data_IF_496356625953
#
_entry.id   IF_496356625953
#
_cell.length_a   1.000
_cell.length_b   1.000
_cell.length_c   1.000
_cell.angle_alpha   90.00
_cell.angle_beta   90.00
_cell.angle_gamma   90.00
#
_symmetry.space_group_name_H-M   'P 1'
#
loop_
_entity.id
_entity.type
_entity.pdbx_description
1 polymer ?
#
# COMPACT_ATOMS: atom_id res chain seq x y z
N UNK A 1 -7.21 -0.80 -12.14
CA UNK A 1 -5.97 -1.09 -12.18
C UNK A 1 -5.31 -0.77 -10.40
N UNK A 2 -5.52 -2.06 -9.68
CA UNK A 2 -4.79 -1.82 -8.51
C UNK A 2 -3.36 -3.09 -8.12
N UNK A 3 -2.98 -2.43 -7.17
CA UNK A 3 -2.20 -3.35 -6.56
C UNK A 3 -2.21 -4.11 -5.16
N UNK A 4 -1.69 -5.13 -5.06
CA UNK A 4 -2.32 -6.13 -4.00
C UNK A 4 -1.08 -5.64 -2.70
N UNK A 5 -2.19 -5.44 -1.55
CA UNK A 5 -1.43 -4.92 -0.28
C UNK A 5 -1.81 -6.35 0.89
N UNK A 6 -0.71 -6.71 1.61
CA UNK A 6 -0.85 -7.77 2.48
C UNK A 6 -1.42 -6.59 4.35
N UNK A 7 -2.22 -6.93 4.64
CA UNK A 7 -2.33 -6.41 6.08
C UNK A 7 -2.68 -7.74 7.34
N UNK A 8 -2.03 -7.23 7.84
CA UNK A 8 -1.98 -8.25 9.32
C UNK A 8 -2.28 -7.38 10.52
N UNK A 9 -2.91 -8.19 11.88
CA UNK A 9 -3.22 -7.38 12.90
C UNK A 9 -2.10 -7.95 13.85
N UNK A 10 -1.11 -7.36 14.48
CA UNK A 10 -0.05 -7.41 15.03
C UNK A 10 -0.17 -6.96 16.76
N UNK A 11 0.16 -7.96 17.53
CA UNK A 11 0.32 -7.29 18.80
C UNK A 11 1.33 -6.52 18.77
N UNK A 12 0.81 -5.38 20.01
CA UNK A 12 1.57 -4.43 20.32
C UNK A 12 2.69 -5.00 21.55
N UNK A 13 3.88 -5.71 20.84
CA UNK A 13 4.62 -6.27 21.66
C UNK A 13 6.51 -6.31 20.99
N UNK A 14 7.25 -6.20 21.81
CA UNK A 14 8.80 -6.29 21.20
C UNK A 14 8.72 -7.67 20.65
N UNK A 15 9.69 -7.52 19.13
CA UNK A 15 9.85 -8.66 18.33
C UNK A 15 9.18 -9.13 17.38
N UNK A 16 7.87 -8.37 17.39
CA UNK A 16 6.48 -8.91 16.49
C UNK A 16 6.83 -8.63 15.15
N UNK A 17 7.31 -7.41 15.16
CA UNK A 17 7.19 -6.78 13.87
C UNK A 17 8.53 -7.04 13.43
N UNK A 18 9.70 -7.56 13.64
CA UNK A 18 11.12 -7.97 13.33
C UNK A 18 10.64 -9.77 12.97
N UNK A 19 9.93 -10.55 13.07
CA UNK A 19 9.05 -11.99 13.50
C UNK A 19 8.84 -12.04 11.87
N UNK A 20 7.32 -10.77 11.19
CA UNK A 20 6.88 -10.82 10.12
C UNK A 20 8.44 -10.25 8.91
N UNK A 21 8.83 -9.64 8.93
CA UNK A 21 10.28 -9.04 8.40
C UNK A 21 11.63 -10.57 8.28
N UNK A 22 12.04 -11.05 9.16
CA UNK A 22 12.58 -12.34 9.01
C UNK A 22 12.14 -13.56 8.24
N UNK A 23 10.56 -13.70 8.51
CA UNK A 23 10.07 -14.26 7.68
C UNK A 23 10.01 -14.44 6.14
N UNK A 24 9.97 -12.93 5.87
CA UNK A 24 9.75 -12.35 4.33
C UNK A 24 11.11 -12.71 3.98
N UNK A 25 12.24 -12.33 4.59
CA UNK A 25 13.32 -12.32 4.60
C UNK A 25 14.15 -13.48 4.35
N UNK A 26 13.56 -14.59 4.94
CA UNK A 26 14.18 -16.01 5.15
C UNK A 26 13.28 -16.69 3.42
N UNK A 27 12.17 -15.86 2.93
CA UNK A 27 11.27 -16.42 1.63
C UNK A 27 11.83 -15.65 0.00
N UNK A 28 13.10 -14.44 0.52
CA UNK A 28 13.38 -14.17 -0.18
C UNK A 28 12.43 -13.11 -1.02
N UNK A 29 11.69 -12.56 0.03
CA UNK A 29 10.54 -11.68 -0.76
C UNK A 29 10.95 -10.45 0.04
N UNK A 30 11.25 -9.29 -1.04
CA UNK A 30 11.39 -7.73 -0.44
C UNK A 30 10.29 -6.41 -0.33
N UNK A 31 10.18 -6.10 0.38
CA UNK A 31 9.23 -5.19 1.35
C UNK A 31 9.77 -3.79 0.30
N UNK A 32 8.70 -3.31 0.05
CA UNK A 32 8.92 -1.88 -1.01
C UNK A 32 8.45 -1.02 0.07
N UNK A 33 7.11 -1.14 0.82
CA UNK A 33 6.77 -0.14 1.76
C UNK A 33 6.37 -0.90 2.83
N UNK A 34 6.25 -0.42 3.85
CA UNK A 34 5.06 -0.74 5.41
C UNK A 34 4.73 0.79 5.78
N UNK A 35 3.46 0.10 6.43
CA UNK A 35 3.11 1.07 7.20
C UNK A 35 2.49 0.60 8.44
N UNK A 36 2.86 1.02 9.72
CA UNK A 36 2.12 0.47 11.04
C UNK A 36 1.37 1.81 11.69
N UNK A 37 0.09 0.95 12.08
CA UNK A 37 -0.51 2.06 11.90
C UNK A 37 -0.84 1.19 13.51
N UNK A 38 -0.86 1.95 14.79
CA UNK A 38 -1.02 1.65 16.16
C UNK A 38 -2.67 2.04 16.76
N UNK A 39 -2.85 0.78 17.18
CA UNK A 39 -3.99 0.87 18.93
C UNK A 39 -3.53 0.42 19.85
N UNK A 40 -4.10 0.48 21.02
CA UNK A 40 -3.16 0.75 22.33
C UNK A 40 -2.49 -0.95 22.34
N UNK A 41 -3.50 -1.84 21.87
CA UNK A 41 -3.15 -3.67 22.40
C UNK A 41 -2.42 -3.86 20.88
N UNK A 42 -3.18 -3.67 19.99
CA UNK A 42 -2.72 -4.19 18.34
C UNK A 42 -2.27 -2.68 17.62
N UNK A 43 -1.49 -3.45 16.60
CA UNK A 43 -1.44 -3.00 15.40
C UNK A 43 -1.50 -3.15 14.09
N UNK A 44 -1.70 -2.28 13.05
CA UNK A 44 -2.03 -3.08 11.72
C UNK A 44 -1.03 -2.47 10.91
N UNK A 45 -0.39 -3.85 10.30
CA UNK A 45 0.74 -3.36 9.58
C UNK A 45 0.54 -4.06 8.10
N UNK A 46 0.74 -2.53 7.03
CA UNK A 46 0.39 -2.84 5.57
C UNK A 46 1.66 -3.17 4.83
N UNK A 47 1.86 -3.49 4.30
CA UNK A 47 3.15 -4.54 3.07
C UNK A 47 2.78 -3.91 1.80
N UNK A 48 3.80 -3.58 0.95
CA UNK A 48 3.80 -3.26 -0.31
C UNK A 48 4.95 -4.29 -0.72
N UNK A 49 4.84 -5.69 -1.10
CA UNK A 49 6.07 -6.49 -1.43
C UNK A 49 6.49 -7.00 -2.86
N UNK A 50 7.61 -7.35 -3.56
CA UNK A 50 7.30 -7.59 -4.77
C UNK A 50 6.69 -9.19 -5.52
N UNK A 51 6.59 -10.02 -4.35
CA UNK A 51 5.72 -11.52 -4.67
C UNK A 51 4.71 -11.84 -3.32
N UNK A 52 3.44 -10.62 -3.28
CA UNK A 52 2.68 -11.01 -2.78
C UNK A 52 2.26 -12.49 -2.43
N UNK A 53 1.49 -13.09 -3.20
CA UNK A 53 1.21 -13.99 -3.29
C UNK A 53 2.15 -15.29 -2.09
N UNK A 54 3.21 -15.03 -2.50
CA UNK A 54 4.26 -16.04 -2.10
C UNK A 54 4.31 -15.01 -0.67
N UNK A 55 4.76 -14.29 -0.24
CA UNK A 55 4.70 -13.38 1.69
C UNK A 55 3.27 -13.98 1.90
N UNK A 56 2.05 -13.80 1.08
CA UNK A 56 0.84 -14.18 1.81
C UNK A 56 0.78 -15.77 2.18
N UNK A 57 1.81 -16.47 1.27
CA UNK A 57 1.35 -17.48 2.06
C UNK A 57 2.90 -18.06 2.86
N UNK A 58 3.78 -17.60 2.99
CA UNK A 58 4.98 -17.88 3.61
C UNK A 58 4.24 -16.96 5.23
N UNK A 59 4.10 -16.25 5.16
CA UNK A 59 3.36 -15.41 6.40
C UNK A 59 1.80 -16.04 7.35
N UNK A 60 0.89 -17.55 6.56
CA UNK A 60 -0.19 -17.62 6.90
C UNK A 60 0.70 -19.13 7.68
N UNK A 61 1.96 -19.45 6.31
CA UNK A 61 2.70 -20.91 7.49
C UNK A 61 2.91 -20.36 8.29
N UNK A 62 3.57 -19.17 8.84
CA UNK A 62 4.29 -19.14 10.31
C UNK A 62 3.41 -18.45 10.85
N UNK A 63 1.82 -18.86 10.84
CA UNK A 63 0.57 -18.31 12.09
C UNK A 63 0.67 -17.19 12.06
N UNK A 64 0.39 -15.76 11.17
CA UNK A 64 0.01 -15.04 11.13
C UNK A 64 -0.85 -14.91 10.09
N UNK A 65 -2.31 -14.00 10.76
CA UNK A 65 -3.39 -14.52 10.41
C UNK A 65 -3.36 -12.74 9.32
N UNK A 66 -3.49 -12.97 7.55
CA UNK A 66 -3.29 -12.35 6.59
C UNK A 66 -4.25 -12.31 5.83
N UNK A 67 -4.65 -10.58 5.60
CA UNK A 67 -5.49 -9.90 4.74
C UNK A 67 -5.13 -9.76 3.63
N UNK A 68 -5.07 -10.05 2.27
CA UNK A 68 -4.69 -9.33 0.93
C UNK A 68 -6.03 -8.27 0.64
N UNK A 69 -5.55 -7.06 0.17
CA UNK A 69 -6.63 -6.07 -0.45
C UNK A 69 -6.04 -5.59 -1.33
N UNK A 70 -7.13 -4.68 -2.23
CA UNK A 70 -6.53 -3.72 -3.36
C UNK A 70 -7.11 -2.79 -3.04
N UNK A 71 -5.49 -1.94 -3.17
CA UNK A 71 -5.66 -0.91 -3.22
C UNK A 71 -5.19 -0.11 -4.40
N UNK A 72 -5.23 1.29 -4.54
CA UNK A 72 -5.06 2.12 -5.99
C UNK A 72 -3.71 2.55 -5.55
N UNK A 73 -2.80 2.35 -5.96
CA UNK A 73 -1.66 2.79 -6.58
C UNK A 73 -1.30 4.00 -7.25
N UNK A 74 -0.59 5.42 -7.40
CA UNK A 74 -0.28 6.62 -8.00
C UNK A 74 0.88 6.44 -7.83
N UNK A 75 1.20 7.10 -9.53
CA UNK A 75 2.70 7.50 -9.79
C UNK A 75 2.52 9.38 -9.65
N UNK A 76 3.35 10.02 -9.25
CA UNK A 76 2.85 11.51 -9.43
C UNK A 76 4.39 12.06 -8.64
N UNK A 77 4.74 13.21 -9.47
CA UNK A 77 6.05 14.35 -9.42
C UNK A 77 6.31 14.52 -7.95
N UNK A 78 7.45 14.03 -7.40
CA UNK A 78 7.43 14.51 -5.82
C UNK A 78 7.86 16.19 -5.77
N UNK A 79 6.53 16.66 -5.48
CA UNK A 79 6.42 18.34 -5.98
C UNK A 79 5.85 18.84 -5.05
N UNK A 80 5.66 19.96 -4.47
CA UNK A 80 4.37 20.65 -4.36
C UNK A 80 3.32 20.36 -5.20
N UNK A 81 1.82 20.58 -3.88
CA UNK A 81 0.64 20.40 -5.12
C UNK A 81 0.54 19.11 -5.49
N UNK A 82 1.52 18.35 -6.12
CA UNK A 82 1.02 17.00 -6.82
C UNK A 82 -0.20 16.33 -5.74
N UNK A 83 -0.30 16.18 -4.35
CA UNK A 83 -0.92 15.34 -3.45
C UNK A 83 -2.12 15.95 -3.80
N UNK A 84 -2.74 17.28 -3.31
CA UNK A 84 -3.11 18.17 -3.49
C UNK A 84 -4.50 17.86 -5.01
N UNK A 85 -3.69 18.23 -6.21
CA UNK A 85 -4.35 17.41 -7.02
C UNK A 85 -5.14 16.23 -7.20
N UNK A 86 -4.32 15.51 -6.48
CA UNK A 86 -4.85 14.28 -6.35
C UNK A 86 -6.17 13.97 -5.63
N UNK A 87 -5.99 14.36 -4.40
CA UNK A 87 -7.58 14.34 -4.02
C UNK A 87 -8.18 15.24 -4.75
N UNK A 88 -8.19 16.19 -4.81
CA UNK A 88 -8.92 17.24 -5.28
C UNK A 88 -9.82 16.59 -6.42
N UNK A 89 -9.45 15.73 -7.73
CA UNK A 89 -10.07 14.75 -8.32
C UNK A 89 -10.72 13.92 -7.39
N UNK A 90 -10.82 13.31 -6.41
CA UNK A 90 -11.38 12.28 -5.99
C UNK A 90 -12.49 12.89 -5.32
N UNK A 91 -12.16 14.52 -4.46
CA UNK A 91 -13.38 14.99 -3.85
C UNK A 91 -14.33 15.14 -4.62
N UNK A 92 -14.32 15.33 -5.89
CA UNK A 92 -15.32 15.58 -7.08
C UNK A 92 -16.15 14.19 -7.08
N UNK A 93 -15.81 13.27 -7.05
CA UNK A 93 -16.86 11.91 -7.01
C UNK A 93 -17.45 11.78 -5.60
N UNK A 94 -17.38 12.42 -4.41
CA UNK A 94 -17.33 11.66 -3.71
C UNK A 94 -16.79 11.00 -2.37
N UNK A 95 -15.86 10.30 -3.49
CA UNK A 95 -15.30 9.24 -2.74
C UNK A 95 -14.29 9.58 -1.26
N UNK A 96 -14.54 8.55 -0.12
CA UNK A 96 -13.67 9.20 0.74
C UNK A 96 -12.31 8.18 0.68
N UNK A 97 -11.34 8.93 1.36
CA UNK A 97 -10.08 8.30 1.73
C UNK A 97 -9.77 7.39 3.29
N UNK A 98 -10.10 5.98 3.39
CA UNK A 98 -10.17 5.32 4.64
C UNK A 98 -8.77 5.48 4.85
N UNK A 99 -7.75 5.34 4.42
CA UNK A 99 -6.35 5.24 4.75
C UNK A 99 -5.62 5.79 3.10
N UNK A 100 -3.86 6.28 3.60
CA UNK A 100 -3.06 6.43 2.41
C UNK A 100 -2.11 6.07 3.36
N UNK A 101 -0.91 5.97 2.35
CA UNK A 101 0.44 6.19 2.21
C UNK A 101 1.61 6.37 1.35
N UNK A 102 2.59 6.90 1.79
CA UNK A 102 3.61 7.03 0.57
C UNK A 102 4.64 6.42 0.68
N UNK A 103 5.36 6.13 -0.58
CA UNK A 103 6.98 5.92 -0.80
C UNK A 103 7.49 6.69 -1.68
N UNK A 104 8.91 7.23 -1.71
CA UNK A 104 9.52 7.30 -2.58
C UNK A 104 10.43 6.01 -3.68
N UNK A 105 10.55 6.05 -4.87
CA UNK A 105 11.54 5.33 -5.87
C UNK A 105 12.61 6.06 -5.44
N UNK A 106 13.73 5.17 -5.72
CA UNK A 106 15.42 5.00 -5.80
C UNK A 106 15.66 6.37 -6.94
N UNK A 107 15.11 6.12 -8.10
CA UNK A 107 15.24 6.45 -9.60
C UNK A 107 14.31 7.64 -9.61
N UNK A 108 14.67 8.98 -10.24
CA UNK A 108 13.54 10.29 -10.48
C UNK A 108 13.30 10.50 -9.34
N UNK A 109 12.58 11.93 -9.54
CA UNK A 109 11.71 12.95 -8.74
C UNK A 109 9.87 11.98 -8.75
N UNK A 110 9.60 11.22 -8.41
CA UNK A 110 8.58 10.54 -8.66
C UNK A 110 8.42 10.14 -6.70
N UNK A 111 6.98 10.26 -6.60
CA UNK A 111 6.55 9.62 -5.30
C UNK A 111 5.48 8.33 -5.80
N UNK A 112 5.40 7.50 -5.18
CA UNK A 112 4.10 6.29 -5.01
C UNK A 112 3.40 7.12 -3.66
N UNK A 113 2.05 7.22 -4.12
CA UNK A 113 0.87 7.13 -2.96
C UNK A 113 -0.09 6.04 -3.38
N UNK A 114 0.01 5.81 -2.30
CA UNK A 114 -1.29 4.11 -1.85
C UNK A 114 -2.35 4.71 -1.27
N UNK A 115 -3.67 4.51 -1.52
CA UNK A 115 -4.81 4.89 -1.28
C UNK A 115 -6.08 3.24 -0.86
N UNK A 116 -6.73 3.53 -0.03
CA UNK A 116 -7.77 2.88 -0.20
C UNK A 116 -9.04 3.90 -0.07
N UNK A 117 -10.06 3.47 -0.32
CA UNK A 117 -11.31 3.71 -0.70
C UNK A 117 -12.10 3.66 -0.66
N UNK A 118 -13.25 4.28 0.21
CA UNK A 118 -14.58 3.48 0.35
C UNK A 118 -15.19 3.12 -0.70
N UNK A 119 -15.52 3.87 -2.09
CA UNK A 119 -15.75 3.40 -3.46
C UNK A 119 -14.49 3.48 -4.26
N UNK A 120 -14.01 2.15 -4.25
CA UNK A 120 -12.46 2.33 -5.27
C UNK A 120 -12.53 2.37 -7.09
N UNK A 121 -14.29 1.82 -7.74
CA UNK A 121 -14.15 1.93 -8.73
C UNK A 121 -14.75 3.40 -9.04
N UNK A 122 -15.36 4.06 -8.46
CA UNK A 122 -15.63 5.67 -8.53
C UNK A 122 -14.32 6.40 -8.70
N UNK A 123 -13.54 6.14 -7.36
CA UNK A 123 -12.15 6.90 -7.80
C UNK A 123 -11.23 6.68 -8.89
N UNK A 124 -11.18 5.35 -9.02
CA UNK A 124 -10.41 4.55 -10.27
C UNK A 124 -10.89 5.53 -11.54
N UNK A 125 -12.22 5.41 -11.64
CA UNK A 125 -12.75 5.80 -12.99
C UNK A 125 -12.25 7.54 -13.17
N UNK A 126 -12.62 8.20 -12.05
CA UNK A 126 -12.20 10.15 -11.81
C UNK A 126 -10.83 10.26 -12.53
N UNK A 127 -10.25 9.12 -11.42
CA UNK A 127 -7.82 9.55 -11.61
C UNK A 127 -7.75 9.29 -12.89
N UNK A 128 -8.27 8.02 -13.41
CA UNK A 128 -8.00 7.74 -15.03
C UNK A 128 -8.58 8.54 -15.66
N UNK A 129 -9.42 9.32 -15.28
CA UNK A 129 -9.81 10.20 -16.64
C UNK A 129 -9.37 11.51 -16.29
N UNK A 130 -8.83 12.06 -15.27
CA UNK A 130 -8.33 13.26 -15.12
C UNK A 130 -6.68 13.02 -15.69
N UNK A 131 -6.38 12.03 -16.39
CA UNK A 131 -4.92 11.48 -16.46
C UNK A 131 -3.82 11.19 -15.52
N UNK A 132 -4.20 10.68 -14.53
CA UNK A 132 -3.55 10.27 -13.54
C UNK A 132 -3.20 8.71 -13.40
N UNK A 133 -1.62 8.77 -13.04
CA UNK A 133 -0.84 7.58 -13.57
C UNK A 133 -1.01 6.50 -12.51
N UNK A 134 -2.40 5.75 -12.52
CA UNK A 134 -2.46 4.51 -12.06
C UNK A 134 -1.35 3.11 -12.02
N UNK A 135 -0.86 2.69 -10.80
CA UNK A 135 0.12 1.43 -11.31
C UNK A 135 -0.60 0.08 -10.64
N UNK A 136 -0.42 -0.60 -11.55
CA UNK A 136 -0.55 -2.56 -11.15
C UNK A 136 0.72 -3.03 -10.59
N UNK A 137 0.32 -4.28 -10.24
CA UNK A 137 1.67 -4.93 -9.40
C UNK A 137 2.72 -5.20 -10.34
N UNK A 138 2.74 -5.24 -11.75
CA UNK A 138 4.10 -5.13 -12.30
C UNK A 138 4.60 -3.46 -12.26
N UNK A 139 4.05 -2.67 -12.23
CA UNK A 139 4.81 -1.26 -12.34
C UNK A 139 5.15 -0.61 -10.89
N UNK A 140 4.58 -0.96 -10.16
CA UNK A 140 4.33 -0.11 -8.98
C UNK A 140 5.81 -0.14 -7.85
N UNK A 141 7.16 -1.26 -8.40
CA UNK A 141 8.64 -1.48 -8.16
C UNK A 141 9.48 -1.24 -9.02
N UNK A 142 8.52 -0.67 -10.33
CA UNK A 142 9.78 -0.06 -11.46
C UNK A 142 10.28 0.99 -11.32
#
# INVERSE_FOLDING_TARGET
>A
MTVHQISLFLENKPGRLAAICRTLTESGVNIASLSLADTTDFGIVRLLVDRWEKARDVLQGAGFGVNVREVVAISAPDEPGALARILEEVDRTGANVEYMYAFAVARGASARFVFRFDDTAKAVAALSAAGISLLDDATIFA
#
